data_IF_912553468429
#
_entry.id   IF_912553468429
#
_cell.length_a   1.000
_cell.length_b   1.000
_cell.length_c   1.000
_cell.angle_alpha   90.00
_cell.angle_beta   90.00
_cell.angle_gamma   90.00
#
_symmetry.space_group_name_H-M   'P 1'
#
loop_
_entity.id
_entity.type
_entity.pdbx_description
1 polymer ?
#
# COMPACT_ATOMS: atom_id res chain seq x y z
N UNK A 1 1.82 5.59 -13.69
CA UNK A 1 2.15 5.27 -12.74
C UNK A 1 3.55 5.62 -12.40
N UNK A 2 3.74 6.54 -11.52
CA UNK A 2 5.10 6.90 -11.49
C UNK A 2 6.66 6.01 -10.62
N UNK A 3 7.70 6.24 -10.35
CA UNK A 3 8.14 6.05 -9.83
C UNK A 3 7.95 5.91 -8.37
N UNK A 4 7.48 6.45 -7.60
CA UNK A 4 7.09 6.79 -6.20
C UNK A 4 5.93 5.20 -6.28
N UNK A 5 4.93 5.10 -7.42
CA UNK A 5 3.88 3.68 -7.84
C UNK A 5 5.04 2.61 -7.80
N UNK A 6 6.12 2.60 -8.52
CA UNK A 6 6.89 1.62 -8.51
C UNK A 6 7.79 0.74 -7.25
N UNK A 7 8.35 2.18 -6.33
CA UNK A 7 8.82 1.86 -5.54
C UNK A 7 7.45 1.05 -4.75
N UNK A 8 6.54 1.46 -4.42
CA UNK A 8 5.32 0.94 -3.44
C UNK A 8 4.99 -0.63 -4.10
N UNK A 9 5.00 -0.74 -5.57
CA UNK A 9 4.91 -2.10 -6.01
C UNK A 9 6.06 -2.80 -5.67
N UNK A 10 7.42 -2.69 -5.91
CA UNK A 10 8.08 -3.68 -5.22
C UNK A 10 8.63 -3.81 -3.94
N UNK A 11 8.06 -3.17 -3.10
CA UNK A 11 7.99 -2.94 -1.61
C UNK A 11 6.87 -4.17 -1.07
N UNK A 12 5.78 -4.10 -1.74
CA UNK A 12 4.63 -5.19 -1.59
C UNK A 12 5.50 -6.29 -1.96
N UNK A 13 5.68 -6.38 -3.79
CA UNK A 13 6.08 -8.09 -3.86
C UNK A 13 7.44 -7.90 -3.37
N UNK A 14 8.48 -7.51 -2.32
CA UNK A 14 9.24 -8.06 -1.52
C UNK A 14 8.68 -9.07 -0.19
N UNK A 15 7.44 -8.06 0.24
CA UNK A 15 7.34 -8.52 1.20
C UNK A 15 6.08 -9.45 1.60
N UNK A 16 5.48 -10.17 0.35
CA UNK A 16 4.72 -11.55 0.58
C UNK A 16 5.46 -12.14 -0.27
N UNK A 17 6.94 -12.06 -0.77
CA UNK A 17 7.37 -13.21 -1.50
C UNK A 17 6.87 -13.60 -2.96
N UNK A 18 6.17 -12.41 -3.68
CA UNK A 18 6.13 -12.42 -4.59
C UNK A 18 7.28 -12.56 -5.93
N UNK A 19 7.97 -13.94 -5.40
CA UNK A 19 8.95 -13.99 -6.63
C UNK A 19 9.49 -13.60 -7.85
N UNK A 20 10.17 -13.29 -8.29
CA UNK A 20 10.52 -12.65 -9.48
C UNK A 20 10.75 -13.74 -10.65
N UNK A 21 11.22 -14.44 -9.78
CA UNK A 21 11.34 -16.09 -10.86
C UNK A 21 10.54 -16.91 -12.32
N UNK A 22 9.66 -16.65 -12.04
CA UNK A 22 8.60 -17.09 -13.01
C UNK A 22 8.77 -15.49 -14.12
N UNK A 23 8.87 -16.15 -15.55
CA UNK A 23 8.32 -15.09 -16.31
C UNK A 23 6.80 -14.82 -16.53
N UNK A 24 6.16 -15.75 -15.44
CA UNK A 24 4.43 -15.55 -15.31
C UNK A 24 4.49 -14.14 -14.27
N UNK A 25 5.37 -13.07 -13.57
CA UNK A 25 5.10 -13.21 -12.49
C UNK A 25 5.07 -11.25 -12.57
N UNK A 26 5.31 -11.16 -13.91
CA UNK A 26 4.99 -9.78 -14.56
C UNK A 26 3.43 -9.51 -14.29
N UNK A 27 2.82 -10.25 -14.32
CA UNK A 27 1.33 -10.65 -14.08
C UNK A 27 0.84 -10.13 -13.07
N UNK A 28 1.86 -10.12 -11.68
CA UNK A 28 0.84 -9.74 -10.44
C UNK A 28 0.98 -8.04 -10.53
N UNK A 29 2.04 -7.56 -11.02
CA UNK A 29 2.11 -5.98 -10.97
C UNK A 29 1.19 -5.34 -11.59
N UNK A 30 1.01 -6.26 -13.24
CA UNK A 30 0.48 -5.54 -14.00
C UNK A 30 -1.03 -6.08 -13.74
N UNK A 31 -1.63 -7.14 -12.71
CA UNK A 31 -3.23 -7.20 -12.70
C UNK A 31 -3.35 -6.43 -11.25
N UNK A 32 -2.46 -6.50 -10.16
CA UNK A 32 -3.39 -5.97 -8.82
C UNK A 32 -2.68 -4.37 -8.97
N UNK A 33 -1.59 -3.70 -9.20
CA UNK A 33 -1.33 -2.30 -9.40
C UNK A 33 -2.43 -1.82 -10.23
N UNK A 34 -2.44 -2.48 -11.13
CA UNK A 34 -3.13 -1.55 -12.36
C UNK A 34 -5.28 -1.10 -11.91
N UNK A 35 -5.63 -2.41 -11.13
CA UNK A 35 -7.04 -2.18 -10.79
C UNK A 35 -6.92 -0.57 -10.21
N UNK A 36 -8.35 -0.33 -10.61
CA UNK A 36 -9.02 0.98 -10.31
C UNK A 36 -8.91 0.85 -8.67
N UNK A 37 -9.37 0.14 -8.44
CA UNK A 37 -9.61 0.62 -6.66
C UNK A 37 -8.03 0.57 -6.04
N UNK A 38 -7.22 -0.17 -6.54
CA UNK A 38 -5.77 -0.21 -5.73
C UNK A 38 -5.07 1.14 -6.26
N UNK A 39 -4.89 1.53 -7.12
CA UNK A 39 -4.31 2.85 -8.14
C UNK A 39 -4.98 3.68 -7.36
N UNK A 40 -6.37 4.22 -7.13
CA UNK A 40 -6.97 5.20 -6.41
C UNK A 40 -6.75 5.44 -5.10
N UNK A 41 -6.23 3.94 -4.43
CA UNK A 41 -5.62 4.01 -2.93
C UNK A 41 -4.57 4.77 -3.18
N UNK A 42 -3.38 4.11 -4.35
CA UNK A 42 -2.13 4.69 -3.77
C UNK A 42 -1.87 6.23 -4.70
N UNK A 43 -2.57 6.31 -5.40
CA UNK A 43 -2.77 8.03 -5.63
C UNK A 43 -3.31 8.48 -4.66
N UNK A 44 -4.54 8.24 -3.81
CA UNK A 44 -4.65 9.14 -2.52
C UNK A 44 -3.93 9.15 -1.24
N UNK A 45 -3.35 8.39 -1.25
CA UNK A 45 -1.75 8.18 -0.20
C UNK A 45 -0.72 9.36 -1.10
N UNK A 46 -0.40 9.32 -2.26
CA UNK A 46 0.96 10.07 -2.61
C UNK A 46 0.40 11.59 -2.84
N UNK A 47 -0.57 12.10 -2.60
CA UNK A 47 -1.15 13.05 -2.82
C UNK A 47 -1.44 13.93 -1.41
N UNK A 48 -0.74 15.33 -1.25
CA UNK A 48 -0.43 16.16 -0.25
C UNK A 48 -1.74 15.57 0.68
N UNK A 49 -2.65 15.80 0.56
CA UNK A 49 -4.33 16.51 0.74
C UNK A 49 -5.34 14.96 0.84
N UNK A 50 -4.33 13.45 0.70
CA UNK A 50 -5.14 12.62 0.79
C UNK A 50 -4.51 11.58 1.63
N UNK A 51 -4.84 10.52 1.66
CA UNK A 51 -4.85 9.61 2.76
C UNK A 51 -3.24 9.60 3.28
N UNK A 52 -3.02 9.94 4.67
CA UNK A 52 -1.52 9.59 5.05
C UNK A 52 -1.04 8.04 5.59
N UNK A 53 -1.88 7.09 5.03
CA UNK A 53 -1.40 5.35 5.48
C UNK A 53 -2.04 4.77 4.29
N UNK A 54 -1.54 3.96 4.02
CA UNK A 54 -1.77 2.93 3.08
C UNK A 54 -1.42 1.71 3.57
N UNK A 55 -1.99 0.80 3.46
CA UNK A 55 -1.88 -0.76 4.23
C UNK A 55 -2.21 -1.66 2.78
N UNK A 56 -1.12 -2.75 3.53
CA UNK A 56 -1.50 -4.41 2.40
C UNK A 56 -1.17 -5.23 3.49
N UNK A 57 -1.86 -6.27 3.26
CA UNK A 57 -2.12 -7.03 3.69
C UNK A 57 -2.96 -8.84 3.43
N UNK A 58 -2.11 -9.69 3.99
CA UNK A 58 -2.74 -11.14 3.96
C UNK A 58 -2.95 -11.86 5.04
N UNK A 59 -3.15 -13.42 4.63
CA UNK A 59 -2.73 -14.29 5.93
C UNK A 59 -2.17 -15.30 5.25
N UNK A 60 -1.30 -16.41 6.22
CA UNK A 60 -0.15 -16.65 5.74
C UNK A 60 -0.45 -17.97 4.60
N UNK A 61 -2.11 -18.35 4.78
CA UNK A 61 -2.58 -18.86 4.13
C UNK A 61 -3.53 -18.90 2.76
N UNK A 62 -3.30 -17.36 2.75
CA UNK A 62 -3.98 -16.72 1.14
C UNK A 62 -2.89 -16.35 0.49
N UNK A 63 -1.73 -16.38 1.04
CA UNK A 63 -0.30 -15.43 0.51
C UNK A 63 0.39 -16.60 -0.96
N UNK A 64 -0.45 -17.91 -0.73
CA UNK A 64 0.41 -18.66 -2.19
C UNK A 64 -0.61 -18.38 -3.32
N UNK A 65 -2.38 -18.03 -3.13
CA UNK A 65 -2.67 -17.27 -3.77
C UNK A 65 -2.69 -16.19 -4.41
N UNK A 66 -1.60 -14.96 -4.25
CA UNK A 66 -1.31 -13.83 -3.77
C UNK A 66 -2.81 -12.69 -3.53
N UNK A 67 -3.89 -13.22 -2.95
CA UNK A 67 -4.70 -12.57 -2.16
C UNK A 67 -4.70 -11.76 -1.38
N UNK A 68 -4.22 -10.35 -2.05
CA UNK A 68 -3.48 -9.25 -1.53
C UNK A 68 -4.38 -7.79 -1.32
N UNK A 69 -4.80 -7.85 -0.15
CA UNK A 69 -5.62 -6.51 -0.13
C UNK A 69 -4.81 -5.19 0.25
N UNK A 70 -5.69 -3.95 -0.21
CA UNK A 70 -4.66 -2.90 -0.54
C UNK A 70 -6.31 -2.10 0.57
N UNK A 71 -5.68 -1.21 1.74
CA UNK A 71 -6.55 -0.43 2.13
C UNK A 71 -6.47 0.98 2.58
N UNK A 72 -6.53 2.02 3.29
CA UNK A 72 -6.10 3.08 3.72
C UNK A 72 -6.63 3.10 5.52
N UNK A 73 -7.43 2.19 6.08
CA UNK A 73 -8.01 1.98 7.45
C UNK A 73 -7.96 0.33 7.56
N UNK A 74 -7.64 0.17 8.91
CA UNK A 74 -7.80 -0.99 9.39
C UNK A 74 -8.95 -1.43 10.11
N UNK A 75 -9.80 -0.59 10.46
CA UNK A 75 -10.90 -0.34 11.53
C UNK A 75 -11.98 -1.43 11.48
N UNK A 76 -12.20 -1.77 10.04
CA UNK A 76 -13.34 -2.68 9.67
C UNK A 76 -13.01 -3.63 8.52
N UNK A 77 -11.89 -4.24 8.84
CA UNK A 77 -11.86 -5.21 8.32
C UNK A 77 -12.23 -6.79 8.81
N UNK A 78 -12.96 -7.38 9.34
CA UNK A 78 -13.76 -8.47 9.22
C UNK A 78 -12.90 -9.53 9.29
N UNK A 79 -12.33 -9.42 8.38
CA UNK A 79 -11.43 -10.59 7.60
C UNK A 79 -9.73 -10.46 8.42
N UNK A 80 -9.46 -9.59 9.35
CA UNK A 80 -8.28 -9.54 10.52
C UNK A 80 -8.79 -9.64 11.52
N UNK A 81 -10.07 -9.40 12.10
CA UNK A 81 -10.25 -9.34 13.70
C UNK A 81 -10.45 -10.31 13.86
N UNK A 82 -10.83 -11.59 13.09
CA UNK A 82 -10.83 -12.75 13.72
C UNK A 82 -9.71 -13.59 13.57
N UNK A 83 -8.57 -13.21 12.74
CA UNK A 83 -7.73 -14.19 12.62
C UNK A 83 -6.41 -14.01 13.62
N UNK A 84 -6.06 -14.99 13.88
CA UNK A 84 -4.67 -15.02 14.94
C UNK A 84 -3.68 -13.99 14.23
N UNK A 85 -2.80 -13.19 15.52
CA UNK A 85 -1.77 -12.35 14.72
C UNK A 85 -0.82 -12.72 14.02
N UNK A 86 -0.23 -13.93 14.41
CA UNK A 86 1.19 -14.89 13.81
C UNK A 86 0.33 -15.24 11.98
N UNK A 87 -1.00 -15.46 12.04
CA UNK A 87 -1.23 -15.62 10.79
C UNK A 87 -1.56 -14.56 9.61
N UNK A 88 -1.30 -12.99 10.42
CA UNK A 88 -1.81 -12.45 9.57
C UNK A 88 -0.10 -11.11 8.89
N UNK A 89 0.04 -11.55 8.15
CA UNK A 89 1.02 -10.44 7.11
C UNK A 89 0.55 -9.05 6.76
N UNK A 90 0.99 -7.32 7.13
CA UNK A 90 0.50 -6.87 7.46
C UNK A 90 1.97 -5.72 7.00
N UNK A 91 1.94 -4.72 5.88
CA UNK A 91 2.27 -3.73 5.23
C UNK A 91 2.10 -2.52 4.95
N UNK A 92 2.19 -1.74 5.67
CA UNK A 92 2.31 -0.13 6.29
C UNK A 92 3.04 0.93 5.59
N UNK A 93 2.69 1.77 5.07
CA UNK A 93 3.36 3.23 4.44
C UNK A 93 2.81 3.97 5.18
N UNK A 94 3.51 5.33 5.84
CA UNK A 94 2.84 5.80 6.54
C UNK A 94 3.71 7.03 6.27
N UNK A 95 2.96 8.66 5.86
CA UNK A 95 3.24 9.58 4.99
C UNK A 95 3.20 10.69 6.08
N UNK A 96 4.19 11.63 6.91
CA UNK A 96 3.98 12.86 7.57
C UNK A 96 3.39 13.37 7.33
N UNK A 97 1.96 14.05 8.01
CA UNK A 97 0.83 14.88 7.78
C UNK A 97 1.86 16.02 6.73
N UNK A 98 1.71 16.42 6.00
CA UNK A 98 2.12 17.78 5.70
C UNK A 98 1.52 18.89 5.83
N UNK A 99 0.43 18.51 6.53
CA UNK A 99 -0.09 19.87 7.11
C UNK A 99 0.57 21.12 7.83
N UNK A 100 1.98 20.76 8.17
CA UNK A 100 2.83 22.14 8.02
C UNK A 100 4.41 22.22 7.36
N UNK A 101 4.04 22.73 6.17
CA UNK A 101 4.39 22.83 4.81
C UNK A 101 4.24 24.42 4.84
N UNK A 102 5.05 25.30 6.02
CA UNK A 102 5.51 26.54 5.68
C UNK A 102 4.24 27.38 5.41
N UNK A 103 3.52 27.87 6.76
CA UNK A 103 3.57 29.51 6.14
C UNK A 103 4.69 30.20 6.64
N UNK A 104 5.21 30.27 5.18
CA UNK A 104 5.93 31.92 4.69
C UNK A 104 5.47 33.33 5.73
N UNK A 105 6.17 33.71 6.92
CA UNK A 105 5.81 34.23 7.16
C UNK A 105 6.20 35.70 5.93
N UNK A 106 5.65 36.33 5.75
CA UNK A 106 6.11 37.93 5.17
C UNK A 106 7.05 38.45 5.65
N UNK A 107 7.87 38.58 5.46
CA UNK A 107 9.53 39.31 6.03
C UNK A 107 8.56 40.68 5.72
N UNK A 108 7.98 41.28 7.13
CA UNK A 108 7.89 42.62 7.18
C UNK A 108 9.14 43.63 7.25
N UNK A 109 9.04 44.57 6.26
CA UNK A 109 10.26 45.56 5.99
C UNK A 109 9.40 46.50 6.85
#
# INVERSE_FOLDING_TARGET
>A
MDERHWWIASKVEQTFGIDKTSTADTSFTESFFRRSDVLDKINSFLLAKGSNKLFFYTTRDRLASKDITCCQTIIDEYALVNEPLDNIILLYFIRSDTSSDATISPASD
#
